data_IF_789079318587
#
_entry.id   IF_789079318587
#
_cell.length_a   1.000
_cell.length_b   1.000
_cell.length_c   1.000
_cell.angle_alpha   90.00
_cell.angle_beta   90.00
_cell.angle_gamma   90.00
#
_symmetry.space_group_name_H-M   'P 1'
#
loop_
_entity.id
_entity.type
_entity.pdbx_description
1 polymer ?
#
# COMPACT_ATOMS: atom_id res chain seq x y z
N UNK A 1 -12.56 18.75 -29.12
CA UNK A 1 -13.17 18.03 -27.76
C UNK A 1 -13.52 16.78 -27.53
N UNK A 2 -13.95 16.09 -28.87
CA UNK A 2 -13.69 14.62 -28.73
C UNK A 2 -12.47 13.55 -27.85
N UNK A 3 -11.12 14.02 -28.35
CA UNK A 3 -10.21 13.86 -27.55
C UNK A 3 -9.95 14.05 -25.81
N UNK A 4 -9.98 15.13 -25.82
CA UNK A 4 -9.93 15.69 -24.54
C UNK A 4 -11.20 15.06 -23.68
N UNK A 5 -12.22 14.98 -24.40
CA UNK A 5 -13.31 13.60 -23.30
C UNK A 5 -12.94 12.59 -22.97
N UNK A 6 -12.09 11.94 -24.06
CA UNK A 6 -11.51 10.23 -24.09
C UNK A 6 -10.53 10.26 -23.31
N UNK A 7 -9.89 11.53 -23.09
CA UNK A 7 -8.47 11.28 -21.96
C UNK A 7 -9.29 11.69 -20.50
N UNK A 8 -10.27 12.11 -20.34
CA UNK A 8 -10.76 12.74 -19.03
C UNK A 8 -11.40 11.67 -18.34
N UNK A 9 -12.35 10.87 -19.53
CA UNK A 9 -12.73 9.39 -19.07
C UNK A 9 -11.49 8.52 -19.19
N UNK A 10 -10.56 8.56 -19.74
CA UNK A 10 -9.54 7.12 -19.53
C UNK A 10 -9.16 7.66 -17.90
N UNK A 11 -8.84 8.62 -17.35
CA UNK A 11 -8.63 9.14 -16.24
C UNK A 11 -9.53 8.61 -14.99
N UNK A 12 -10.25 9.48 -15.64
CA UNK A 12 -11.50 8.88 -14.27
C UNK A 12 -11.90 7.69 -14.12
N UNK A 13 -11.71 7.03 -14.97
CA UNK A 13 -11.97 5.11 -14.94
C UNK A 13 -10.39 4.27 -14.62
N UNK A 14 -9.23 5.17 -14.29
CA UNK A 14 -8.26 4.05 -13.84
C UNK A 14 -8.82 4.61 -12.13
N UNK A 15 -8.02 3.09 -11.86
CA UNK A 15 -7.66 2.51 -10.11
C UNK A 15 -7.25 3.48 -9.66
N UNK A 16 -6.17 4.23 -10.59
CA UNK A 16 -5.02 4.84 -9.73
C UNK A 16 -5.65 6.83 -8.99
N UNK A 17 -6.60 6.97 -10.16
CA UNK A 17 -7.22 8.08 -9.83
C UNK A 17 -8.13 8.01 -8.72
N UNK A 18 -8.67 7.05 -7.90
CA UNK A 18 -9.54 7.41 -7.18
C UNK A 18 -9.16 6.32 -5.80
N UNK A 19 -7.91 5.82 -6.00
CA UNK A 19 -7.06 5.57 -5.07
C UNK A 19 -6.40 7.12 -4.16
N UNK A 20 -5.95 7.60 -4.95
CA UNK A 20 -5.41 9.44 -4.83
C UNK A 20 -6.59 10.00 -4.06
N UNK A 21 -7.50 9.52 -4.77
CA UNK A 21 -8.90 10.73 -3.94
C UNK A 21 -9.22 10.37 -3.24
N UNK A 22 -9.45 9.18 -2.46
CA UNK A 22 -9.84 8.40 -1.36
C UNK A 22 -9.15 8.81 -0.11
N UNK A 23 -7.48 8.59 -0.29
CA UNK A 23 -6.28 8.48 0.35
C UNK A 23 -6.49 9.96 0.75
N UNK A 24 -6.49 11.22 -0.07
CA UNK A 24 -7.06 12.79 -0.12
C UNK A 24 -7.43 13.29 0.71
N UNK A 25 -9.00 12.75 0.32
CA UNK A 25 -10.24 12.71 1.22
C UNK A 25 -10.39 12.34 2.54
N UNK A 26 -9.87 11.25 2.75
CA UNK A 26 -9.78 10.66 4.33
C UNK A 26 -8.64 11.29 4.83
N UNK A 27 -7.39 11.72 4.38
CA UNK A 27 -6.55 12.80 5.28
C UNK A 27 -7.27 14.06 5.19
N UNK A 28 -7.49 14.66 4.70
CA UNK A 28 -8.35 16.30 5.18
C UNK A 28 -9.73 16.22 5.85
N UNK A 29 -10.12 15.05 6.18
CA UNK A 29 -11.45 14.93 6.78
C UNK A 29 -10.84 14.51 8.19
N UNK A 30 -10.20 13.71 8.21
CA UNK A 30 -9.27 13.55 9.42
C UNK A 30 -8.62 14.14 9.60
N UNK A 31 -7.57 15.41 9.19
CA UNK A 31 -7.47 16.66 9.67
C UNK A 31 -7.76 17.64 9.95
N UNK A 32 -9.53 17.75 9.87
CA UNK A 32 -10.29 18.47 10.24
C UNK A 32 -10.55 19.32 10.99
N UNK A 33 -10.90 18.45 11.85
CA UNK A 33 -11.00 18.20 13.44
C UNK A 33 -10.92 17.64 14.07
N UNK A 34 -10.29 17.71 15.48
CA UNK A 34 -9.69 16.79 16.85
C UNK A 34 -10.93 15.56 17.01
N UNK A 35 -11.47 15.56 17.15
CA UNK A 35 -12.57 14.69 16.94
C UNK A 35 -12.67 13.73 15.84
N UNK A 36 -12.48 14.17 14.94
CA UNK A 36 -12.30 13.26 13.31
C UNK A 36 -11.15 12.57 13.48
N UNK A 37 -10.34 12.89 13.95
CA UNK A 37 -8.87 12.84 13.83
C UNK A 37 -8.89 11.26 15.05
N UNK A 38 -9.37 11.65 16.66
CA UNK A 38 -9.78 10.40 17.20
C UNK A 38 -10.44 9.27 16.82
N UNK A 39 -11.57 9.41 16.01
CA UNK A 39 -12.98 9.06 15.28
C UNK A 39 -11.92 8.14 14.39
N UNK A 40 -11.43 8.48 13.65
CA UNK A 40 -10.76 7.84 12.21
C UNK A 40 -9.47 6.61 12.83
N UNK A 41 -8.96 7.82 13.26
CA UNK A 41 -7.78 6.96 13.77
C UNK A 41 -8.10 5.70 15.04
N UNK A 42 -8.69 5.63 15.98
CA UNK A 42 -9.21 4.52 16.51
C UNK A 42 -10.04 3.68 15.91
N UNK A 43 -10.60 3.82 14.09
CA UNK A 43 -11.50 2.91 14.32
C UNK A 43 -10.55 1.92 12.87
N UNK A 44 -9.85 3.42 12.46
CA UNK A 44 -9.14 2.49 11.09
C UNK A 44 -8.03 2.07 10.85
N UNK A 45 -7.08 2.22 12.25
CA UNK A 45 -5.71 2.07 11.96
C UNK A 45 -5.48 0.54 12.37
N UNK A 46 -4.57 0.18 12.15
CA UNK A 46 -4.28 -0.94 11.87
C UNK A 46 -3.08 -1.40 13.58
N UNK A 47 -3.84 -1.65 14.28
CA UNK A 47 -2.99 -2.14 15.69
C UNK A 47 -3.23 -4.10 15.58
N UNK A 48 -1.56 -4.29 16.17
CA UNK A 48 -1.67 -5.83 15.63
C UNK A 48 -2.34 -6.20 16.17
N UNK A 49 -2.28 -5.95 17.84
CA UNK A 49 -3.29 -6.58 19.13
C UNK A 49 -4.59 -6.81 18.59
N UNK A 50 -5.53 -6.11 18.09
CA UNK A 50 -6.82 -5.53 17.71
C UNK A 50 -7.20 -6.81 16.02
N UNK A 51 -5.91 -6.55 14.94
CA UNK A 51 -6.47 -7.17 13.84
C UNK A 51 -6.31 -8.55 14.20
N UNK A 52 -5.30 -8.92 15.23
CA UNK A 52 -5.36 -10.54 15.24
C UNK A 52 -6.47 -10.57 16.27
N UNK A 53 -7.03 -10.22 17.14
CA UNK A 53 -8.24 -10.32 17.91
C UNK A 53 -9.31 -10.61 16.70
N UNK A 54 -9.27 -10.38 15.88
CA UNK A 54 -10.45 -10.28 14.92
C UNK A 54 -10.72 -9.25 14.60
N UNK A 55 -10.00 -7.99 14.51
CA UNK A 55 -10.96 -7.20 13.69
C UNK A 55 -10.28 -6.55 12.76
N UNK A 56 -10.33 -7.72 11.60
CA UNK A 56 -9.11 -8.03 10.10
C UNK A 56 -9.65 -6.80 9.25
N UNK A 57 -10.67 -6.28 9.22
CA UNK A 57 -11.26 -5.05 8.75
C UNK A 57 -10.04 -3.60 8.56
N UNK A 58 -9.22 -4.02 9.59
CA UNK A 58 -8.09 -3.11 10.05
C UNK A 58 -7.23 -3.03 9.04
N UNK A 59 -7.06 -4.18 8.64
CA UNK A 59 -5.90 -4.70 7.91
C UNK A 59 -5.94 -3.93 6.11
N UNK A 60 -7.31 -3.69 5.79
CA UNK A 60 -7.64 -2.62 4.96
C UNK A 60 -8.12 -1.50 4.79
N UNK A 61 -8.88 -0.85 6.03
CA UNK A 61 -9.04 0.39 5.86
C UNK A 61 -7.79 0.75 6.21
N UNK A 62 -6.51 0.58 6.88
CA UNK A 62 -5.49 1.18 7.21
C UNK A 62 -4.83 1.65 5.82
N UNK A 63 -5.22 1.20 4.82
CA UNK A 63 -4.72 1.14 3.60
C UNK A 63 -4.45 2.81 3.05
N UNK A 64 -5.79 2.95 3.38
CA UNK A 64 -6.03 4.54 2.87
C UNK A 64 -5.83 5.87 4.02
N UNK A 65 -5.08 5.76 5.33
CA UNK A 65 -4.64 6.41 6.61
C UNK A 65 -3.25 6.35 6.30
N UNK A 66 -3.08 7.66 6.20
CA UNK A 66 -1.67 8.74 6.75
C UNK A 66 -1.25 9.20 7.58
N UNK A 67 -0.34 9.08 8.14
CA UNK A 67 0.17 10.01 9.67
C UNK A 67 0.30 10.99 9.00
N UNK A 68 1.05 11.39 8.24
CA UNK A 68 0.91 13.54 7.65
C UNK A 68 1.27 13.40 6.29
N UNK A 69 1.22 14.86 5.96
CA UNK A 69 0.94 14.94 4.63
C UNK A 69 2.17 14.74 3.63
N UNK A 70 3.53 14.34 4.52
CA UNK A 70 4.39 14.23 4.28
C UNK A 70 4.73 12.49 3.29
N UNK A 71 4.09 11.81 4.29
CA UNK A 71 4.04 10.60 4.38
C UNK A 71 2.69 9.92 2.88
N UNK A 72 1.66 10.47 2.62
CA UNK A 72 0.83 10.93 1.79
C UNK A 72 1.41 11.40 0.57
N UNK A 73 2.17 12.02 0.30
CA UNK A 73 2.46 12.60 -0.88
C UNK A 73 3.34 11.66 -1.42
N UNK A 74 4.74 11.38 -0.59
CA UNK A 74 5.61 10.18 -0.53
C UNK A 74 4.61 9.04 -1.10
N UNK A 75 3.83 8.17 -0.63
CA UNK A 75 3.13 7.07 -1.22
C UNK A 75 2.52 7.54 -2.42
N UNK A 76 1.56 8.98 -2.51
CA UNK A 76 0.93 8.70 -3.90
C UNK A 76 2.34 9.18 -5.02
N UNK A 77 3.32 9.46 -4.84
CA UNK A 77 4.41 9.75 -5.87
C UNK A 77 4.54 8.24 -6.04
N UNK A 78 5.06 7.75 -5.23
CA UNK A 78 5.59 6.51 -5.43
C UNK A 78 4.70 5.30 -6.24
N UNK A 79 3.69 5.07 -5.50
CA UNK A 79 1.96 4.52 -6.17
C UNK A 79 1.49 5.41 -7.34
N UNK A 80 2.09 6.51 -8.35
CA UNK A 80 1.73 7.20 -9.55
C UNK A 80 3.54 6.62 -10.69
N UNK A 81 4.33 6.61 -9.69
CA UNK A 81 5.62 6.02 -10.75
C UNK A 81 5.35 4.61 -10.92
N UNK A 82 4.93 3.52 -10.32
CA UNK A 82 4.88 2.28 -10.40
C UNK A 82 3.83 1.98 -11.20
N UNK A 83 2.48 2.41 -10.68
CA UNK A 83 1.21 2.17 -11.60
C UNK A 83 1.98 2.75 -12.88
N UNK A 84 2.69 3.76 -13.12
CA UNK A 84 3.14 4.04 -14.89
C UNK A 84 4.20 2.96 -15.17
N UNK A 85 4.94 2.34 -14.62
CA UNK A 85 5.47 0.85 -15.13
C UNK A 85 4.89 -0.05 -15.55
N UNK A 86 3.43 0.11 -14.41
CA UNK A 86 2.87 -1.51 -14.63
C UNK A 86 2.14 -1.18 -15.64
N UNK A 87 1.01 -0.25 -15.69
CA UNK A 87 -0.01 -0.24 -16.22
C UNK A 87 -0.04 -0.79 -17.45
N UNK A 88 0.97 -0.41 -18.41
CA UNK A 88 1.04 -0.88 -19.87
C UNK A 88 1.18 -2.30 -19.88
N UNK A 89 1.46 -3.20 -18.66
CA UNK A 89 1.83 -4.64 -18.55
C UNK A 89 0.65 -5.37 -18.59
N UNK A 90 -0.27 -4.93 -17.25
CA UNK A 90 -1.51 -6.25 -16.37
C UNK A 90 -2.25 -4.97 -17.24
N UNK A 91 -3.76 -5.63 -16.46
CA UNK A 91 -5.15 -5.33 -16.63
C UNK A 91 -5.16 -4.48 -15.16
N UNK A 92 -6.12 -3.63 -15.27
CA UNK A 92 -7.02 -2.56 -14.25
C UNK A 92 -7.42 -3.55 -13.29
N UNK A 93 -7.97 -4.26 -13.51
CA UNK A 93 -8.57 -5.13 -12.17
C UNK A 93 -7.31 -5.81 -11.66
N UNK A 94 -6.60 -6.96 -12.21
CA UNK A 94 -4.74 -7.37 -11.98
C UNK A 94 -4.31 -6.29 -10.85
N UNK A 95 -3.86 -5.10 -11.59
CA UNK A 95 -3.55 -4.07 -10.77
C UNK A 95 -4.41 -3.61 -9.19
N UNK A 96 -5.03 -3.40 -9.07
CA UNK A 96 -6.47 -3.90 -7.94
C UNK A 96 -6.09 -4.19 -7.55
N UNK A 97 -6.37 -5.78 -7.77
CA UNK A 97 -6.20 -6.44 -6.64
C UNK A 97 -5.03 -7.02 -6.38
N UNK A 98 -3.75 -6.96 -7.22
CA UNK A 98 -2.41 -6.72 -6.86
C UNK A 98 -2.39 -5.61 -4.94
N UNK A 99 -2.86 -4.92 -5.57
CA UNK A 99 -2.36 -3.64 -4.70
C UNK A 99 -3.50 -3.87 -3.22
N UNK A 100 -4.71 -4.15 -3.25
CA UNK A 100 -5.33 -4.72 -2.50
C UNK A 100 -5.00 -5.66 -1.43
N UNK A 101 -4.71 -6.88 -2.26
CA UNK A 101 -4.12 -7.96 -1.75
C UNK A 101 -2.73 -8.05 -1.02
N UNK A 102 -1.78 -7.84 -1.41
CA UNK A 102 -0.72 -7.50 -1.38
C UNK A 102 -0.65 -6.84 -0.09
N UNK A 103 -1.70 -5.52 0.13
CA UNK A 103 -1.20 -4.58 1.28
C UNK A 103 -2.00 -5.48 2.73
N UNK A 104 -3.28 -5.98 2.55
CA UNK A 104 -3.92 -6.77 3.38
C UNK A 104 -3.00 -7.52 3.97
N UNK A 105 -2.19 -8.45 2.95
CA UNK A 105 -1.41 -9.88 3.30
C UNK A 105 0.05 -9.04 3.93
N UNK A 106 0.65 -8.24 2.79
CA UNK A 106 1.63 -7.46 4.00
C UNK A 106 1.34 -6.95 5.30
N UNK A 107 0.60 -6.33 5.43
CA UNK A 107 -0.13 -5.91 6.93
C UNK A 107 -0.49 -6.91 7.74
N UNK A 108 -0.65 -7.96 7.27
CA UNK A 108 -1.06 -8.90 8.04
C UNK A 108 0.16 -9.49 8.78
N UNK A 109 0.90 -9.89 7.79
CA UNK A 109 2.62 -10.46 7.71
C UNK A 109 3.37 -9.16 8.59
N UNK A 110 2.93 -8.51 8.65
CA UNK A 110 4.03 -7.37 9.87
C UNK A 110 3.46 -7.42 11.00
N UNK A 111 2.00 -7.51 10.69
CA UNK A 111 1.13 -7.64 12.56
C UNK A 111 1.72 -8.88 13.02
N UNK A 112 2.11 -10.22 12.43
CA UNK A 112 2.50 -11.48 13.10
C UNK A 112 3.70 -11.32 13.31
N UNK A 113 5.05 -10.74 12.80
CA UNK A 113 5.88 -10.49 12.79
C UNK A 113 6.20 -9.78 14.42
N UNK A 114 5.38 -8.81 14.39
CA UNK A 114 5.72 -7.61 15.27
C UNK A 114 5.29 -8.57 16.58
N UNK A 115 4.33 -8.77 16.34
CA UNK A 115 3.33 -9.52 17.67
C UNK A 115 4.60 -10.99 18.42
N UNK A 116 5.28 -11.37 17.01
CA UNK A 116 6.48 -12.52 17.29
C UNK A 116 7.31 -12.19 18.29
N UNK A 117 7.79 -10.72 17.56
CA UNK A 117 9.35 -10.03 18.38
C UNK A 117 8.71 -9.25 19.31
N UNK A 118 7.60 -9.12 19.73
CA UNK A 118 7.16 -8.36 21.39
C UNK A 118 7.39 -9.73 22.45
N UNK A 119 6.65 -10.89 21.53
CA UNK A 119 6.93 -12.34 22.51
C UNK A 119 7.67 -13.10 22.40
N UNK A 120 9.11 -12.74 21.79
CA UNK A 120 10.29 -13.21 22.09
C UNK A 120 11.15 -12.13 22.77
N UNK A 121 11.37 -12.55 23.86
CA UNK A 121 11.93 -11.62 25.22
C UNK A 121 13.17 -10.66 24.76
N UNK A 122 14.01 -11.06 23.32
CA UNK A 122 14.85 -9.45 22.90
C UNK A 122 13.84 -8.72 22.54
N UNK A 123 14.16 -7.28 22.77
CA UNK A 123 13.63 -6.10 22.80
C UNK A 123 14.66 -5.69 21.28
N UNK A 124 14.83 -6.65 20.30
CA UNK A 124 15.32 -6.17 18.79
C UNK A 124 14.76 -5.60 18.22
N UNK A 125 15.14 -3.59 17.71
CA UNK A 125 14.67 -3.41 16.58
C UNK A 125 13.24 -2.76 17.45
N UNK A 126 13.43 -1.66 18.74
CA UNK A 126 11.93 -0.74 19.09
C UNK A 126 11.60 -0.55 18.11
N UNK A 127 12.06 0.13 17.03
CA UNK A 127 11.07 0.31 15.97
C UNK A 127 10.18 -0.92 15.40
N UNK A 128 10.11 -1.93 15.65
CA UNK A 128 9.68 -2.90 15.17
C UNK A 128 8.59 -2.95 16.44
N UNK A 129 8.77 -3.31 17.38
CA UNK A 129 8.55 -3.39 18.65
C UNK A 129 7.49 -2.60 19.64
N UNK A 130 8.33 -1.75 19.96
CA UNK A 130 7.95 -1.00 20.75
C UNK A 130 6.65 0.23 19.81
N UNK A 131 7.45 0.88 18.75
CA UNK A 131 6.63 1.64 17.89
C UNK A 131 5.79 1.26 17.13
N UNK A 132 6.33 -0.40 16.23
CA UNK A 132 5.13 -1.12 15.42
C UNK A 132 3.87 -1.12 16.62
N UNK A 133 3.77 -1.62 17.52
CA UNK A 133 3.05 -2.69 18.47
C UNK A 133 2.23 -1.13 19.28
N UNK A 134 3.08 0.01 19.27
CA UNK A 134 1.91 1.30 20.32
C UNK A 134 1.03 2.14 19.17
N UNK A 135 2.17 2.06 18.07
CA UNK A 135 1.65 3.70 17.20
C UNK A 135 0.49 3.06 15.65
N UNK A 136 0.43 1.20 15.97
CA UNK A 136 -0.29 1.16 14.74
C UNK A 136 0.83 1.29 13.17
N UNK A 137 0.63 -0.08 12.51
CA UNK A 137 1.69 -0.85 11.15
C UNK A 137 1.47 -0.41 10.23
N UNK A 138 1.88 0.11 9.17
CA UNK A 138 1.88 -0.14 7.98
C UNK A 138 0.39 0.09 7.49
N UNK A 139 0.10 0.85 6.61
CA UNK A 139 -0.96 1.27 5.26
C UNK A 139 -0.63 0.97 4.32
N UNK A 140 -0.76 1.92 2.91
CA UNK A 140 -0.39 1.71 1.74
C UNK A 140 0.64 1.57 1.27
N UNK A 141 2.04 1.57 2.10
CA UNK A 141 3.26 1.00 1.80
C UNK A 141 3.72 -0.27 1.64
N UNK A 142 2.93 -1.22 2.40
CA UNK A 142 2.90 -2.56 1.76
C UNK A 142 2.22 -3.05 0.69
N UNK A 143 1.46 -2.39 0.41
CA UNK A 143 0.76 -2.42 -1.40
C UNK A 143 1.24 -1.82 -2.56
N UNK A 144 2.47 -0.57 -1.60
CA UNK A 144 3.14 -0.39 -2.80
C UNK A 144 4.40 -0.61 -3.16
N UNK A 145 4.63 -2.00 -1.49
CA UNK A 145 6.14 -2.19 -1.61
C UNK A 145 5.63 -3.88 -2.65
N UNK A 146 4.62 -4.26 -2.60
CA UNK A 146 4.30 -5.63 -3.19
C UNK A 146 3.78 -5.53 -4.58
N UNK A 147 3.45 -4.29 -4.98
CA UNK A 147 3.56 -3.36 -6.56
C UNK A 147 4.98 -3.58 -6.92
N UNK A 148 5.78 -2.98 -6.04
CA UNK A 148 7.44 -2.97 -6.28
C UNK A 148 8.05 -4.43 -6.93
N UNK A 149 7.87 -5.13 -5.82
CA UNK A 149 8.00 -6.45 -5.86
C UNK A 149 7.90 -7.05 -7.48
N UNK A 150 6.57 -7.02 -7.34
CA UNK A 150 5.72 -7.44 -8.70
C UNK A 150 6.72 -6.80 -9.99
N UNK A 151 6.52 -5.53 -10.34
CA UNK A 151 7.57 -4.83 -11.08
C UNK A 151 8.65 -5.25 -11.36
N UNK A 152 9.78 -5.44 -10.31
CA UNK A 152 10.79 -6.13 -10.03
C UNK A 152 10.81 -7.73 -10.66
N UNK A 153 9.74 -8.36 -10.65
CA UNK A 153 9.94 -9.89 -10.60
C UNK A 153 9.66 -9.64 -12.34
N UNK A 154 8.97 -8.96 -12.78
CA UNK A 154 8.36 -8.66 -14.51
C UNK A 154 9.82 -8.12 -15.57
N UNK A 155 10.28 -7.25 -15.17
CA UNK A 155 11.74 -6.82 -15.04
C UNK A 155 12.58 -7.77 -15.35
N UNK A 156 13.39 -8.69 -14.12
CA UNK A 156 13.83 -9.78 -14.33
C UNK A 156 13.64 -11.27 -15.62
N UNK A 157 12.10 -11.56 -15.55
CA UNK A 157 11.75 -12.20 -16.56
C UNK A 157 12.08 -12.25 -17.65
N UNK A 158 11.53 -10.72 -18.25
CA UNK A 158 11.70 -9.74 -19.53
C UNK A 158 13.63 -9.91 -19.59
N UNK A 159 14.49 -9.07 -18.79
CA UNK A 159 15.22 -9.38 -18.99
C UNK A 159 16.00 -10.67 -19.35
N UNK A 160 15.48 -11.67 -19.01
CA UNK A 160 16.32 -12.62 -19.08
C UNK A 160 15.74 -13.51 -20.39
N UNK A 161 14.82 -13.26 -21.00
CA UNK A 161 13.98 -13.47 -22.34
C UNK A 161 15.04 -13.01 -23.44
N UNK A 162 15.41 -11.79 -22.86
CA UNK A 162 16.20 -11.06 -24.24
C UNK A 162 18.13 -11.36 -24.80
N UNK A 163 18.08 -11.81 -23.33
CA UNK A 163 19.43 -12.12 -23.18
C UNK A 163 19.99 -13.18 -24.68
N UNK A 164 20.98 -12.92 -25.22
CA UNK A 164 21.39 -13.82 -26.67
C UNK A 164 21.66 -14.95 -25.80
N UNK A 165 20.66 -16.06 -26.69
CA UNK A 165 21.48 -17.50 -26.26
C UNK A 165 22.68 -17.66 -26.94
N UNK A 166 23.52 -18.15 -26.15
CA UNK A 166 24.70 -18.57 -26.17
C UNK A 166 24.63 -19.68 -26.72
N UNK A 167 24.65 -20.36 -27.99
CA UNK A 167 24.91 -21.27 -28.80
C UNK A 167 26.42 -21.87 -27.89
N UNK A 168 26.23 -23.01 -27.08
CA UNK A 168 27.50 -23.79 -26.80
C UNK A 168 27.87 -24.62 -28.03
N UNK A 169 28.21 -24.25 -29.00
CA UNK A 169 28.93 -25.31 -30.03
C UNK A 169 30.17 -25.54 -29.07
#
# INVERSE_FOLDING_TARGET
MNQVIRLMKRIALSPLFWIITICSSIFFLENSDLSNYFLISDFATNFPSLSLSGQYYRLLTSLFLHTGITHLVSNMFLLIILTWVVSPIISKALYLSLLLLSGVLGNLLADVLIVSLVNSDGNYWSFLTTFGYSHGIVGLSTSITGLYIFALIIFVFKTSKDLPQKNLD
#
